data_IF_519482539405
#
_entry.id   IF_519482539405
#
_cell.length_a   1.000
_cell.length_b   1.000
_cell.length_c   1.000
_cell.angle_alpha   90.00
_cell.angle_beta   90.00
_cell.angle_gamma   90.00
#
_symmetry.space_group_name_H-M   'P 1'
#
loop_
_entity.id
_entity.type
_entity.pdbx_description
1 polymer ?
#
# COMPACT_ATOMS: atom_id res chain seq x y z
N UNK A 1 11.55 0.53 20.70
CA UNK A 1 11.02 0.26 19.44
C UNK A 1 9.46 0.05 19.02
N UNK A 2 8.63 0.99 18.89
CA UNK A 2 7.15 0.34 18.78
C UNK A 2 6.91 -0.18 17.54
N UNK A 3 6.60 -1.09 17.65
CA UNK A 3 6.39 -1.94 16.64
C UNK A 3 4.79 -1.97 16.06
N UNK A 4 4.33 -1.08 14.94
CA UNK A 4 3.08 -0.50 14.60
C UNK A 4 2.46 -2.33 13.93
N UNK A 5 1.30 -1.98 14.88
CA UNK A 5 0.17 -3.49 14.61
C UNK A 5 -0.95 -2.86 14.52
N UNK A 6 -1.90 -3.93 13.83
CA UNK A 6 -3.46 -3.61 13.46
C UNK A 6 -4.05 -3.24 15.00
N UNK A 7 -3.62 -3.39 15.84
CA UNK A 7 -4.45 -2.62 16.99
C UNK A 7 -4.38 -1.23 17.26
N UNK A 8 -3.24 -1.15 17.10
CA UNK A 8 -3.11 0.65 17.19
C UNK A 8 -3.17 1.39 15.95
N UNK A 9 -2.59 0.85 14.72
CA UNK A 9 -2.70 1.82 13.34
C UNK A 9 -4.30 1.24 12.76
N UNK A 10 -4.26 0.17 13.14
CA UNK A 10 -6.16 -0.21 12.14
C UNK A 10 -6.85 0.84 12.14
N UNK A 11 -7.24 1.33 13.85
CA UNK A 11 -8.16 2.47 13.89
C UNK A 11 -7.95 3.70 13.78
N UNK A 12 -6.62 4.11 13.30
CA UNK A 12 -6.13 5.76 12.87
C UNK A 12 -6.33 5.21 11.69
N UNK A 13 -6.23 4.45 10.65
CA UNK A 13 -6.39 3.98 9.68
C UNK A 13 -7.95 4.23 8.68
N UNK A 14 -8.65 3.59 9.60
CA UNK A 14 -10.16 3.52 9.23
C UNK A 14 -10.91 4.67 9.40
N UNK A 15 -10.28 5.85 10.26
CA UNK A 15 -10.70 6.85 10.84
C UNK A 15 -10.46 8.38 9.80
N UNK A 16 -9.30 7.93 9.25
CA UNK A 16 -8.64 8.38 7.67
C UNK A 16 -9.09 8.15 6.76
N UNK A 17 -9.87 7.17 6.55
CA UNK A 17 -10.67 6.79 5.80
C UNK A 17 -10.33 6.00 4.44
N UNK A 18 -9.28 5.12 5.38
CA UNK A 18 -8.36 4.00 4.75
C UNK A 18 -9.67 2.32 4.88
N UNK A 19 -9.46 1.89 4.15
CA UNK A 19 -10.26 0.61 3.89
C UNK A 19 -8.76 -0.94 3.93
N UNK A 20 -9.44 -1.57 4.78
CA UNK A 20 -7.56 -2.23 5.49
C UNK A 20 -7.99 -3.64 5.99
N UNK A 21 -7.03 -4.69 5.83
CA UNK A 21 -7.08 -5.93 5.86
C UNK A 21 -6.22 -6.26 7.32
N UNK A 22 -6.17 -7.74 7.60
CA UNK A 22 -5.45 -7.99 8.60
C UNK A 22 -3.70 -8.70 7.82
N UNK A 23 -2.90 -8.78 8.23
CA UNK A 23 -1.52 -9.65 7.67
C UNK A 23 -1.15 -10.21 8.77
N UNK A 24 -1.46 -12.12 9.05
CA UNK A 24 -0.27 -12.12 9.95
C UNK A 24 0.89 -12.60 10.08
N UNK A 25 1.43 -12.57 11.33
CA UNK A 25 2.77 -12.09 11.04
C UNK A 25 3.50 -13.34 10.62
N UNK A 26 4.81 -12.74 9.87
CA UNK A 26 5.37 -14.02 8.49
C UNK A 26 4.64 -14.18 7.03
N UNK A 27 3.20 -13.21 7.36
CA UNK A 27 2.91 -13.15 6.36
C UNK A 27 2.98 -12.38 5.53
N UNK A 28 3.12 -12.27 3.59
CA UNK A 28 3.48 -11.06 2.61
C UNK A 28 1.87 -10.80 2.09
N UNK A 29 0.52 -11.27 2.93
CA UNK A 29 -0.50 -10.70 2.54
C UNK A 29 -1.38 -11.08 3.52
N UNK A 30 -3.24 -11.16 3.30
CA UNK A 30 -3.59 -11.64 4.23
C UNK A 30 -4.08 -13.34 3.82
N UNK A 31 -4.38 -13.64 4.60
CA UNK A 31 -4.92 -15.33 4.86
C UNK A 31 -6.16 -15.42 4.93
N UNK A 32 -7.46 -14.81 5.48
CA UNK A 32 -8.53 -14.61 5.56
C UNK A 32 -9.37 -14.37 4.21
N UNK A 33 -10.83 -15.59 4.03
CA UNK A 33 -10.74 -15.85 2.74
C UNK A 33 -12.16 -14.53 2.41
N UNK A 34 -11.93 -13.86 1.36
CA UNK A 34 -13.09 -12.62 1.38
C UNK A 34 -12.28 -11.81 1.58
N UNK A 35 -10.86 -11.32 2.17
CA UNK A 35 -10.29 -10.06 2.92
C UNK A 35 -10.44 -8.69 2.04
N UNK A 36 -10.62 -9.27 0.72
CA UNK A 36 -10.60 -7.98 0.00
C UNK A 36 -11.52 -7.37 -0.29
N UNK A 37 -13.26 -8.20 0.50
CA UNK A 37 -14.66 -7.73 0.02
C UNK A 37 -15.31 -6.51 0.86
N UNK A 38 -14.35 -6.64 2.19
CA UNK A 38 -15.06 -5.42 3.07
C UNK A 38 -13.35 -4.76 3.99
N UNK A 39 -13.34 -3.67 4.22
CA UNK A 39 -12.55 -3.17 5.01
C UNK A 39 -13.07 -3.81 6.55
N UNK A 40 -11.51 -4.00 7.53
CA UNK A 40 -12.05 -4.60 8.55
C UNK A 40 -12.59 -3.11 9.60
N UNK A 41 -13.45 -3.86 10.83
CA UNK A 41 -13.70 -2.46 11.73
C UNK A 41 -12.72 -2.34 12.48
N UNK A 42 -13.18 -1.49 13.47
CA UNK A 42 -12.41 -1.10 14.64
C UNK A 42 -12.34 -1.69 15.68
N UNK A 43 -13.50 -2.42 15.70
CA UNK A 43 -13.58 -3.98 17.19
C UNK A 43 -12.01 -5.04 16.23
N UNK A 44 -12.54 -5.12 15.32
CA UNK A 44 -11.87 -6.18 14.62
C UNK A 44 -10.44 -6.05 14.42
N UNK A 45 -10.40 -4.86 14.30
CA UNK A 45 -8.61 -4.40 14.54
C UNK A 45 -8.05 -4.62 16.31
N UNK A 46 -9.19 -4.16 16.68
CA UNK A 46 -8.41 -4.26 18.49
C UNK A 46 -8.69 -5.76 19.15
N UNK A 47 -9.51 -6.69 18.13
CA UNK A 47 -9.76 -7.81 18.52
C UNK A 47 -8.43 -9.04 18.19
N UNK A 48 -7.82 -8.48 17.35
CA UNK A 48 -6.59 -9.12 16.03
C UNK A 48 -5.71 -9.45 17.02
N UNK A 49 -4.70 -10.31 17.00
CA UNK A 49 -3.70 -11.05 17.66
C UNK A 49 -2.98 -9.55 17.28
N UNK A 50 -2.08 -9.38 18.17
CA UNK A 50 -1.24 -7.96 18.78
C UNK A 50 0.26 -7.77 17.48
N UNK A 51 0.05 -9.57 17.25
CA UNK A 51 1.12 -9.70 16.08
C UNK A 51 0.95 -9.23 14.59
N UNK A 52 -0.22 -9.29 14.35
CA UNK A 52 -0.93 -9.13 12.97
C UNK A 52 -0.18 -7.52 12.60
N UNK A 53 -0.41 -7.47 11.07
CA UNK A 53 0.56 -6.23 10.73
C UNK A 53 -1.11 -5.86 9.72
N UNK A 54 -1.04 -4.56 9.62
CA UNK A 54 -2.21 -3.83 8.35
C UNK A 54 -1.96 -3.46 6.97
N UNK A 55 -2.80 -4.08 5.90
CA UNK A 55 -3.00 -3.68 4.77
C UNK A 55 -3.74 -2.77 4.55
N UNK A 56 -3.19 -1.79 3.34
CA UNK A 56 -4.33 -1.25 3.24
C UNK A 56 -5.10 -1.28 1.66
N UNK A 57 -6.25 -1.75 1.48
CA UNK A 57 -7.16 -2.61 0.36
C UNK A 57 -7.14 -1.10 -0.72
N UNK A 58 -6.77 -1.53 -1.46
CA UNK A 58 -6.43 -0.42 -2.94
C UNK A 58 -7.90 -0.70 -3.91
N UNK A 59 -8.27 0.04 -4.81
CA UNK A 59 -9.20 0.29 -5.32
C UNK A 59 -10.57 0.01 -4.85
N UNK A 60 -11.07 0.51 -3.57
CA UNK A 60 -12.30 0.19 -3.19
C UNK A 60 -12.51 1.96 -1.99
N UNK A 61 -13.54 1.94 -1.95
CA UNK A 61 -14.61 3.23 -1.51
C UNK A 61 -14.61 4.66 -2.65
N UNK A 62 -15.38 5.53 -1.78
CA UNK A 62 -15.30 6.47 -2.92
C UNK A 62 -14.21 7.39 -3.66
N UNK A 63 -13.31 7.39 -3.01
CA UNK A 63 -12.18 7.85 -3.50
C UNK A 63 -10.59 6.87 -2.73
N UNK A 64 -10.56 5.78 -3.38
CA UNK A 64 -10.13 5.15 -3.54
C UNK A 64 -8.24 5.14 -3.64
N UNK A 65 -7.65 4.38 -2.70
CA UNK A 65 -6.06 4.48 -2.93
C UNK A 65 -5.77 3.16 -3.86
N UNK A 66 -4.79 4.05 -4.20
CA UNK A 66 -4.34 3.22 -5.40
C UNK A 66 -2.48 3.00 -4.62
N UNK A 67 -1.82 2.10 -5.32
CA UNK A 67 -0.31 2.05 -4.91
C UNK A 67 0.04 1.42 -6.16
N UNK A 68 1.10 2.42 -6.68
CA UNK A 68 1.85 2.55 -8.17
C UNK A 68 3.24 2.16 -7.26
N UNK A 69 3.89 0.23 -7.35
CA UNK A 69 4.71 -0.09 -6.77
C UNK A 69 6.10 -0.36 -7.73
N UNK A 70 6.74 0.24 -7.69
CA UNK A 70 7.99 0.45 -8.16
C UNK A 70 9.38 -0.85 -8.12
N UNK A 71 9.26 -1.76 -8.25
CA UNK A 71 9.65 -3.25 -7.74
C UNK A 71 11.23 -3.41 -9.21
N UNK A 72 12.13 -2.59 -8.54
CA UNK A 72 13.32 -2.00 -9.30
C UNK A 72 14.58 -2.42 -8.13
N UNK A 73 15.41 -3.37 -8.32
CA UNK A 73 16.91 -3.39 -7.62
C UNK A 73 18.05 -1.97 -8.08
N UNK A 74 17.50 -1.69 -9.11
CA UNK A 74 18.52 -0.76 -9.24
C UNK A 74 18.35 1.11 -8.73
N UNK A 75 19.25 1.15 -8.15
CA UNK A 75 19.28 2.61 -7.72
C UNK A 75 18.90 3.81 -8.20
N UNK A 76 19.59 3.37 -9.81
CA UNK A 76 19.50 4.57 -10.57
C UNK A 76 17.85 5.19 -10.95
N UNK A 77 17.50 3.93 -11.35
CA UNK A 77 16.42 3.76 -12.31
C UNK A 77 15.34 3.94 -11.42
N UNK A 78 15.42 3.58 -10.26
CA UNK A 78 14.58 4.36 -8.90
C UNK A 78 13.82 5.29 -8.94
N UNK A 79 15.36 5.75 -8.49
CA UNK A 79 15.47 7.54 -8.39
C UNK A 79 14.94 8.25 -9.71
N UNK A 80 15.29 7.80 -10.91
CA UNK A 80 15.29 8.44 -12.29
C UNK A 80 13.43 8.38 -11.89
N UNK A 81 12.60 7.08 -11.96
CA UNK A 81 11.47 7.10 -12.07
C UNK A 81 10.52 8.24 -11.02
N UNK A 82 11.54 8.25 -9.66
CA UNK A 82 10.97 9.23 -8.23
C UNK A 82 10.63 10.36 -9.12
N UNK A 83 11.72 11.08 -9.56
CA UNK A 83 12.06 12.33 -10.11
C UNK A 83 10.61 12.47 -11.48
N UNK A 84 10.92 11.29 -12.29
CA UNK A 84 9.68 11.74 -13.25
C UNK A 84 8.41 11.81 -12.85
N UNK A 85 8.04 11.20 -11.48
CA UNK A 85 7.03 11.11 -10.77
C UNK A 85 6.17 12.33 -10.61
N UNK A 86 7.39 13.05 -10.00
CA UNK A 86 7.67 14.49 -8.44
C UNK A 86 7.63 15.24 -9.86
N UNK A 87 8.14 15.36 -10.61
CA UNK A 87 7.92 16.40 -11.82
C UNK A 87 6.41 16.55 -12.77
N UNK A 88 5.69 15.18 -13.21
CA UNK A 88 4.97 15.18 -13.59
C UNK A 88 3.56 15.40 -13.19
N UNK A 89 3.39 14.85 -11.65
CA UNK A 89 2.33 14.56 -10.85
C UNK A 89 2.03 15.56 -9.94
N UNK A 90 3.68 16.16 -9.26
CA UNK A 90 4.03 16.71 -7.96
C UNK A 90 3.24 15.67 -6.92
N UNK A 91 4.32 16.49 -5.63
CA UNK A 91 4.45 15.95 -4.41
C UNK A 91 2.77 16.03 -3.55
N UNK A 92 2.12 16.31 -4.10
CA UNK A 92 1.14 16.80 -3.29
C UNK A 92 -0.69 15.82 -4.09
N UNK A 93 -0.38 14.87 -4.84
CA UNK A 93 -0.59 13.71 -5.37
C UNK A 93 -0.11 12.53 -5.05
N UNK A 94 0.91 12.54 -3.82
CA UNK A 94 1.40 11.53 -3.80
C UNK A 94 1.15 11.43 -2.19
N UNK A 95 0.35 10.59 -1.56
CA UNK A 95 0.10 10.45 -0.06
C UNK A 95 1.44 10.00 0.56
N UNK A 96 1.07 8.94 0.40
CA UNK A 96 2.38 8.18 1.19
C UNK A 96 3.64 7.61 0.28
N UNK A 97 4.96 6.94 0.28
CA UNK A 97 5.44 6.37 0.01
C UNK A 97 6.11 5.20 0.90
N UNK A 98 6.19 3.79 0.88
CA UNK A 98 6.38 2.97 1.32
C UNK A 98 7.71 2.12 0.80
N UNK A 99 8.43 1.71 1.53
CA UNK A 99 10.09 1.17 1.12
C UNK A 99 10.20 -0.08 2.29
N UNK A 100 9.77 -1.01 1.71
CA UNK A 100 10.01 -2.37 2.57
C UNK A 100 11.29 -3.08 2.19
N UNK A 101 11.97 -2.80 1.22
CA UNK A 101 13.45 -2.96 0.93
C UNK A 101 13.66 -2.28 -0.29
N UNK A 102 14.53 -1.93 -0.07
CA UNK A 102 15.24 -0.58 -0.53
C UNK A 102 16.33 -1.23 -1.60
N UNK A 103 16.11 -0.58 -3.14
CA UNK A 103 15.91 0.58 -3.92
C UNK A 103 14.21 0.67 -4.01
N UNK A 104 13.44 -0.63 -3.79
CA UNK A 104 12.48 -0.62 -4.03
C UNK A 104 11.14 -0.20 -3.48
N UNK A 105 10.38 0.62 -4.02
CA UNK A 105 9.55 1.40 -2.99
C UNK A 105 7.71 1.23 -3.75
N UNK A 106 6.85 1.63 -3.14
CA UNK A 106 5.76 1.64 -3.21
C UNK A 106 4.77 3.02 -3.62
N UNK A 107 4.32 3.74 -4.32
CA UNK A 107 3.95 5.50 -4.17
C UNK A 107 2.38 5.01 -3.93
N UNK A 108 1.77 5.41 -2.49
CA UNK A 108 0.55 5.16 -2.46
C UNK A 108 -0.65 6.78 -2.93
N UNK A 109 -1.30 6.66 -3.43
CA UNK A 109 -2.73 8.03 -3.81
C UNK A 109 -3.82 7.59 -4.59
N UNK A 110 -4.79 8.56 -4.20
CA UNK A 110 -6.09 8.33 -4.02
C UNK A 110 -6.39 9.05 -5.73
N UNK A 111 -7.58 8.31 -6.23
CA UNK A 111 -8.16 8.67 -7.37
C UNK A 111 -9.37 8.45 -7.24
N UNK A 112 -10.01 9.31 -8.23
CA UNK A 112 -11.61 9.48 -8.31
C UNK A 112 -12.55 8.50 -8.84
N UNK A 113 -12.06 7.34 -9.79
CA UNK A 113 -12.51 6.93 -10.04
C UNK A 113 -12.30 5.12 -9.13
N UNK A 114 -13.18 4.55 -8.44
CA UNK A 114 -13.16 3.06 -8.24
C UNK A 114 -13.27 1.62 -9.46
N UNK A 115 -12.39 1.00 -8.92
CA UNK A 115 -12.67 -0.15 -9.81
C UNK A 115 -11.34 -0.34 -10.78
N UNK A 116 -10.19 0.69 -11.03
CA UNK A 116 -9.59 0.41 -11.86
C UNK A 116 -8.39 -0.98 -11.18
N UNK A 117 -8.24 -1.83 -12.30
CA UNK A 117 -7.53 -2.79 -12.38
C UNK A 117 -6.10 -2.72 -12.17
N UNK A 118 -5.39 -4.25 -11.59
CA UNK A 118 -3.64 -4.12 -11.56
C UNK A 118 -3.67 -4.22 -12.96
N UNK A 119 -2.36 -3.24 -13.22
CA UNK A 119 -2.07 -3.48 -14.59
C UNK A 119 -0.28 -3.60 -13.87
N UNK A 120 0.30 -4.79 -14.63
CA UNK A 120 1.97 -4.84 -14.81
C UNK A 120 2.66 -4.36 -16.28
N UNK A 121 3.74 -3.54 -15.86
CA UNK A 121 4.38 -3.19 -17.30
C UNK A 121 5.60 -4.44 -17.15
N UNK A 122 5.89 -4.70 -18.86
CA UNK A 122 6.49 -5.89 -19.05
C UNK A 122 7.79 -5.29 -18.22
N UNK A 123 8.84 -6.82 -18.18
CA UNK A 123 9.60 -7.24 -17.41
C UNK A 123 10.99 -5.78 -18.54
N UNK A 124 11.12 -4.93 -18.07
CA UNK A 124 12.51 -4.57 -18.46
C UNK A 124 14.17 -4.97 -18.00
N UNK A 125 14.98 -4.98 -19.21
CA UNK A 125 15.86 -5.88 -18.92
C UNK A 125 17.71 -4.49 -19.42
N UNK A 126 17.92 -4.55 -18.40
CA UNK A 126 18.52 -3.74 -18.54
C UNK A 126 20.19 -3.75 -19.21
N UNK A 127 20.25 -3.17 -19.94
CA UNK A 127 21.78 -3.85 -21.34
C UNK A 127 22.88 -3.04 -20.56
N UNK A 128 23.64 -4.08 -20.82
CA UNK A 128 25.34 -4.14 -20.10
C UNK A 128 25.36 -4.60 -18.64
#
# INVERSE_FOLDING_TARGET
MTTSNIREIGPRLIDLGYHICAIPLGSKGPRKKDWNKRSRTKEECRAAPASFGVGILCGVGSVPVHALDVDSYDEEVSKEFESWVEEHFGFEYTLYKRIGEAPKYALLFRMEEAGAKKETTPRFIKDG
#
